data_IF_508775968549
#
_entry.id   IF_508775968549
#
_cell.length_a   1.000
_cell.length_b   1.000
_cell.length_c   1.000
_cell.angle_alpha   90.00
_cell.angle_beta   90.00
_cell.angle_gamma   90.00
#
_symmetry.space_group_name_H-M   'P 1'
#
loop_
_entity.id
_entity.type
_entity.pdbx_description
1 polymer ?
#
# COMPACT_ATOMS: atom_id res chain seq x y z
N UNK A 1 19.70 32.57 39.05
CA UNK A 1 19.06 30.78 38.94
C UNK A 1 18.29 31.25 37.47
N UNK A 2 18.86 30.65 36.76
CA UNK A 2 19.13 30.44 35.32
C UNK A 2 18.19 29.17 35.32
N UNK A 3 16.99 29.25 34.94
CA UNK A 3 15.70 28.28 34.68
C UNK A 3 16.51 27.63 33.38
N UNK A 4 16.96 26.51 33.39
CA UNK A 4 17.15 25.24 32.66
C UNK A 4 16.02 25.31 32.31
N UNK A 5 15.99 25.68 30.94
CA UNK A 5 14.46 25.59 29.90
C UNK A 5 14.62 24.31 29.55
N UNK A 6 13.80 23.24 29.88
CA UNK A 6 13.81 22.18 29.71
C UNK A 6 13.76 21.97 28.31
N UNK A 7 14.50 21.76 27.27
CA UNK A 7 14.53 21.23 25.96
C UNK A 7 13.68 19.69 26.20
N UNK A 8 12.17 20.02 25.44
CA UNK A 8 10.95 19.15 25.43
C UNK A 8 12.27 17.65 24.47
N UNK A 9 12.87 16.95 25.14
CA UNK A 9 13.67 15.88 24.56
C UNK A 9 12.22 14.72 24.05
N UNK A 10 11.93 14.17 22.78
CA UNK A 10 10.98 13.53 22.14
C UNK A 10 11.51 12.00 22.46
N UNK A 11 11.06 11.33 23.46
CA UNK A 11 11.31 9.70 22.97
C UNK A 11 10.58 9.41 21.65
N UNK A 12 10.90 8.77 20.86
CA UNK A 12 10.31 8.14 19.80
C UNK A 12 9.89 6.22 19.80
N UNK A 13 9.40 5.84 19.94
CA UNK A 13 9.41 4.01 19.63
C UNK A 13 8.35 3.77 18.91
N UNK A 14 9.31 3.29 17.49
CA UNK A 14 8.69 2.40 16.62
C UNK A 14 8.82 1.06 16.63
N UNK A 15 7.46 0.78 16.17
CA UNK A 15 7.49 -0.85 16.63
C UNK A 15 6.15 -1.27 15.14
N UNK A 16 5.93 -0.38 14.36
CA UNK A 16 5.12 -0.56 13.65
C UNK A 16 5.91 -1.10 12.22
N UNK A 17 6.20 -1.96 12.11
CA UNK A 17 7.86 -2.45 11.76
C UNK A 17 9.16 -2.81 12.33
N UNK A 18 9.92 -3.42 12.27
CA UNK A 18 11.28 -3.60 13.26
C UNK A 18 11.22 -1.98 14.66
N UNK A 19 11.28 -2.74 15.28
CA UNK A 19 11.73 -2.56 16.88
C UNK A 19 12.66 -1.60 16.72
N UNK A 20 12.44 0.04 16.81
CA UNK A 20 13.46 1.03 17.05
C UNK A 20 13.21 1.81 17.93
N UNK A 21 14.45 2.84 18.60
CA UNK A 21 14.25 3.73 19.95
C UNK A 21 14.80 4.68 19.46
N UNK A 22 14.47 5.77 19.14
CA UNK A 22 15.09 6.79 18.95
C UNK A 22 14.83 8.46 20.05
N UNK A 23 15.86 8.81 20.40
CA UNK A 23 15.93 9.64 21.50
C UNK A 23 16.56 11.46 20.74
N UNK A 24 16.12 12.22 19.89
CA UNK A 24 16.78 13.42 19.35
C UNK A 24 17.13 12.96 18.34
N UNK A 25 18.81 12.81 17.88
CA UNK A 25 19.36 12.09 17.10
C UNK A 25 19.88 10.74 17.46
N UNK A 26 19.49 10.07 18.27
CA UNK A 26 20.24 8.78 18.95
C UNK A 26 19.09 7.47 18.78
N UNK A 27 19.63 6.67 17.88
CA UNK A 27 18.61 5.84 17.25
C UNK A 27 19.27 4.27 17.81
N UNK A 28 18.54 3.28 18.58
CA UNK A 28 18.59 1.78 18.70
C UNK A 28 18.23 1.47 17.77
N UNK A 29 18.67 0.78 16.62
CA UNK A 29 18.09 -0.38 15.86
C UNK A 29 18.31 -1.99 16.35
N UNK A 30 19.35 -2.20 17.19
CA UNK A 30 19.87 -3.54 17.55
C UNK A 30 19.40 -3.51 19.31
N UNK A 31 19.12 -4.38 19.33
CA UNK A 31 18.89 -4.70 21.10
C UNK A 31 20.17 -5.87 21.38
N UNK A 32 20.25 -6.22 22.26
CA UNK A 32 21.81 -6.61 23.27
C UNK A 32 21.17 -8.15 22.83
N UNK A 33 19.77 -8.54 23.02
CA UNK A 33 19.19 -9.86 22.94
C UNK A 33 17.63 -9.97 22.24
N UNK A 34 17.83 -10.92 21.90
CA UNK A 34 15.83 -11.12 21.43
C UNK A 34 15.28 -10.94 22.93
N UNK A 35 15.39 -11.62 24.02
CA UNK A 35 14.18 -11.50 25.17
C UNK A 35 13.92 -9.95 25.44
N UNK A 36 15.64 -8.57 25.44
CA UNK A 36 15.45 -8.18 25.79
C UNK A 36 14.44 -7.05 24.89
N UNK A 37 14.38 -6.66 23.40
CA UNK A 37 13.25 -6.11 22.52
C UNK A 37 12.67 -6.95 22.79
N UNK A 38 12.14 -8.14 22.67
CA UNK A 38 10.59 -9.05 23.56
C UNK A 38 10.27 -8.38 24.67
N UNK A 39 10.49 -8.15 25.99
CA UNK A 39 10.79 -7.51 26.76
C UNK A 39 9.66 -6.08 26.59
N UNK A 40 10.59 -5.47 25.66
CA UNK A 40 9.66 -4.14 25.65
C UNK A 40 8.88 -4.32 24.90
N UNK A 41 8.91 -4.93 23.62
CA UNK A 41 7.80 -5.31 22.79
C UNK A 41 6.79 -5.29 23.16
N UNK A 42 6.33 -6.52 24.47
CA UNK A 42 5.25 -6.97 25.50
C UNK A 42 5.20 -5.61 26.53
N UNK A 43 5.74 -5.07 26.88
CA UNK A 43 5.38 -4.36 27.76
C UNK A 43 5.51 -2.98 27.31
N UNK A 44 5.24 -2.24 25.93
CA UNK A 44 4.69 -1.62 25.11
C UNK A 44 3.56 -1.80 24.88
N UNK A 45 3.06 -3.11 24.71
CA UNK A 45 1.92 -3.35 24.10
C UNK A 45 0.95 -2.88 24.88
N UNK A 46 1.07 -3.34 26.72
CA UNK A 46 0.11 -3.67 27.97
C UNK A 46 0.53 -2.13 28.90
N UNK A 47 0.27 -0.87 27.82
CA UNK A 47 1.15 0.53 29.03
C UNK A 47 0.35 0.56 29.88
N UNK A 48 1.22 1.12 31.01
CA UNK A 48 0.92 1.28 32.84
C UNK A 48 0.16 -0.10 33.34
N UNK A 49 0.33 -1.02 32.43
CA UNK A 49 0.01 -2.46 33.18
C UNK A 49 1.06 -2.99 34.18
N UNK A 50 0.51 -3.63 35.11
CA UNK A 50 1.77 -4.20 36.14
C UNK A 50 2.06 -5.91 36.24
N UNK A 51 3.09 -6.11 35.42
CA UNK A 51 3.46 -7.36 34.84
C UNK A 51 3.91 -8.12 36.48
N UNK A 52 3.09 -9.56 36.58
CA UNK A 52 4.58 -10.39 37.62
C UNK A 52 5.50 -10.79 36.91
N UNK A 53 6.62 -10.78 37.96
CA UNK A 53 7.91 -10.78 37.14
C UNK A 53 7.65 -12.42 36.82
N UNK A 54 6.60 -13.50 37.31
CA UNK A 54 6.85 -14.91 37.15
C UNK A 54 6.03 -15.05 35.77
N UNK A 55 5.03 -14.22 35.66
CA UNK A 55 4.26 -14.39 34.18
C UNK A 55 5.37 -13.53 33.27
N UNK A 56 6.37 -13.10 33.20
CA UNK A 56 7.35 -12.53 32.41
C UNK A 56 8.26 -13.36 32.14
N UNK A 57 8.65 -14.69 33.23
CA UNK A 57 9.76 -14.87 33.48
C UNK A 57 9.05 -16.80 32.40
N UNK A 58 7.56 -16.68 32.44
CA UNK A 58 7.16 -18.32 31.94
C UNK A 58 6.77 -17.43 30.20
N UNK A 59 6.58 -16.48 30.09
CA UNK A 59 6.64 -15.79 28.79
C UNK A 59 8.20 -15.71 28.19
N UNK A 60 8.97 -15.26 28.48
CA UNK A 60 10.18 -15.19 27.90
C UNK A 60 11.51 -16.41 27.93
N UNK A 61 11.03 -17.19 28.96
CA UNK A 61 11.98 -18.12 29.33
C UNK A 61 11.08 -19.14 29.72
N UNK A 62 10.35 -20.19 29.31
CA UNK A 62 9.43 -21.10 29.73
C UNK A 62 10.13 -22.07 30.10
N UNK A 63 11.18 -22.75 29.69
CA UNK A 63 12.55 -24.08 30.09
C UNK A 63 13.36 -23.76 30.90
N UNK A 64 13.14 -22.41 31.84
CA UNK A 64 13.82 -22.30 33.18
C UNK A 64 13.41 -22.27 34.19
N UNK A 65 14.23 -22.33 35.23
CA UNK A 65 13.16 -22.68 36.73
C UNK A 65 13.07 -21.26 37.42
N UNK A 66 12.40 -21.32 38.41
CA UNK A 66 11.74 -19.59 38.65
C UNK A 66 13.30 -19.19 38.94
N UNK A 67 14.10 -19.48 39.45
CA UNK A 67 15.20 -18.67 40.58
C UNK A 67 16.77 -18.59 39.41
N UNK A 68 16.83 -19.21 37.81
CA UNK A 68 17.29 -18.96 36.79
C UNK A 68 16.59 -17.53 36.24
N UNK A 69 15.59 -17.76 35.84
CA UNK A 69 14.38 -16.58 35.42
C UNK A 69 14.35 -15.54 35.81
N UNK A 70 14.46 -15.33 37.28
CA UNK A 70 14.52 -13.72 37.93
C UNK A 70 16.08 -13.71 37.54
N UNK A 71 17.08 -14.14 37.56
CA UNK A 71 18.67 -13.78 36.79
C UNK A 71 18.42 -13.41 35.59
N UNK A 72 17.55 -13.81 35.05
CA UNK A 72 17.56 -13.51 33.47
C UNK A 72 16.91 -12.19 33.61
N UNK A 73 15.56 -12.12 33.97
CA UNK A 73 14.80 -11.09 33.98
C UNK A 73 15.34 -9.74 34.31
N UNK A 74 16.00 -10.13 35.33
CA UNK A 74 17.05 -8.71 36.28
C UNK A 74 18.01 -8.56 35.03
N UNK A 75 18.83 -9.54 34.26
CA UNK A 75 19.47 -8.83 33.36
C UNK A 75 19.16 -8.22 31.94
N UNK A 76 17.85 -8.62 31.82
CA UNK A 76 17.33 -8.12 30.67
C UNK A 76 16.66 -6.69 31.21
N UNK A 77 16.44 -6.31 32.07
CA UNK A 77 15.68 -4.82 32.56
C UNK A 77 16.80 -4.19 33.05
N UNK A 78 17.86 -4.31 33.36
CA UNK A 78 19.24 -3.51 33.44
C UNK A 78 19.51 -3.60 32.24
N UNK A 79 19.39 -4.49 31.42
CA UNK A 79 19.65 -4.43 29.32
C UNK A 79 19.06 -3.14 29.11
N UNK A 80 17.90 -3.41 29.48
CA UNK A 80 16.67 -2.41 28.59
C UNK A 80 16.78 -0.66 29.71
N UNK A 81 17.45 -0.66 30.58
CA UNK A 81 18.00 0.86 31.44
C UNK A 81 18.99 0.94 30.90
N UNK A 82 20.08 0.55 30.35
CA UNK A 82 21.24 0.71 29.79
C UNK A 82 20.88 1.29 28.41
N UNK A 83 20.42 0.61 27.64
CA UNK A 83 19.85 1.07 26.00
C UNK A 83 19.16 2.51 25.82
N UNK A 84 18.48 2.64 27.24
CA UNK A 84 17.76 3.92 27.39
C UNK A 84 18.98 5.33 27.56
N UNK A 85 19.73 4.45 29.11
CA UNK A 85 21.10 5.45 28.95
C UNK A 85 22.23 5.65 27.85
N UNK A 86 22.41 4.18 26.71
CA UNK A 86 23.12 4.66 25.84
C UNK A 86 22.87 5.51 24.48
N UNK A 87 20.47 6.01 24.35
CA UNK A 87 20.00 6.86 23.95
C UNK A 87 19.98 8.15 24.49
N UNK A 88 20.94 8.75 25.59
CA UNK A 88 20.73 9.45 26.61
C UNK A 88 19.26 10.28 27.33
N UNK A 89 18.70 8.94 27.22
CA UNK A 89 17.14 9.46 27.71
C UNK A 89 17.01 8.30 29.61
N UNK A 90 16.56 9.22 30.33
CA UNK A 90 16.49 8.59 31.23
C UNK A 90 15.16 7.90 31.71
N UNK A 91 15.10 7.02 31.63
CA UNK A 91 13.94 6.22 31.69
C UNK A 91 12.87 5.96 33.35
N UNK A 92 13.82 6.60 34.21
CA UNK A 92 13.05 6.17 35.69
C UNK A 92 11.32 6.78 35.68
N UNK A 93 10.42 7.60 34.76
CA UNK A 93 9.32 8.05 34.26
C UNK A 93 8.85 7.12 33.01
N UNK A 94 9.48 6.11 32.85
CA UNK A 94 9.23 5.40 31.88
C UNK A 94 8.78 3.77 32.30
N UNK A 95 9.78 3.29 32.90
CA UNK A 95 10.26 1.85 33.65
C UNK A 95 10.27 1.78 35.24
N UNK A 96 9.13 1.50 35.35
CA UNK A 96 9.13 0.79 36.65
C UNK A 96 9.22 -0.39 37.16
N UNK A 97 9.86 -0.75 37.92
CA UNK A 97 10.33 -2.45 38.74
C UNK A 97 10.30 -2.27 39.92
N UNK A 98 9.44 -3.21 40.58
CA UNK A 98 9.27 -3.45 42.10
C UNK A 98 9.97 -5.34 42.46
N UNK A 99 9.48 -5.37 43.40
CA UNK A 99 10.20 -7.11 43.57
C UNK A 99 9.57 -7.66 43.16
N UNK A 100 8.00 -7.72 42.87
CA UNK A 100 6.98 -8.67 42.20
C UNK A 100 6.42 -8.06 40.79
N UNK A 101 6.74 -7.42 40.47
CA UNK A 101 5.96 -6.69 39.46
C UNK A 101 7.20 -5.21 38.28
N UNK A 102 6.88 -5.08 37.11
CA UNK A 102 7.31 -4.78 36.24
C UNK A 102 6.54 -3.84 35.66
N UNK A 103 6.55 -2.40 34.80
CA UNK A 103 5.51 -1.39 34.51
C UNK A 103 6.10 -0.80 33.55
N UNK A 104 5.64 -0.67 32.38
CA UNK A 104 6.39 0.41 31.64
C UNK A 104 4.84 1.43 31.25
N UNK A 105 5.38 2.62 31.60
CA UNK A 105 4.09 3.96 31.74
C UNK A 105 4.90 4.74 31.07
N UNK A 106 4.79 5.02 29.42
CA UNK A 106 4.75 6.10 28.85
C UNK A 106 4.39 7.32 29.46
N UNK A 107 5.36 8.40 29.82
CA UNK A 107 4.67 9.52 29.67
C UNK A 107 4.44 11.03 28.43
N UNK A 108 3.35 11.51 28.70
CA UNK A 108 2.86 12.35 27.38
C UNK A 108 4.28 12.68 26.41
N UNK A 109 5.53 12.95 26.61
CA UNK A 109 6.36 12.68 25.76
C UNK A 109 6.79 11.97 25.26
N UNK A 110 6.58 10.68 25.31
CA UNK A 110 6.89 9.94 24.98
C UNK A 110 6.27 9.24 23.78
N UNK A 111 6.54 8.98 22.17
CA UNK A 111 5.39 8.74 20.83
C UNK A 111 5.91 7.68 20.86
N UNK A 112 4.75 6.85 20.90
CA UNK A 112 5.00 5.08 20.25
C UNK A 112 3.92 5.39 19.00
N UNK A 113 4.27 5.13 18.12
CA UNK A 113 4.09 4.71 16.42
C UNK A 113 2.30 4.11 16.15
N UNK A 114 2.19 2.86 17.29
CA UNK A 114 0.95 2.37 17.01
C UNK A 114 0.20 2.60 17.75
N UNK A 115 -0.02 3.59 18.97
CA UNK A 115 -0.41 4.29 20.04
C UNK A 115 -1.04 5.79 18.86
N UNK A 116 0.00 6.18 18.20
CA UNK A 116 -0.78 7.37 17.29
C UNK A 116 -1.15 6.96 16.32
N UNK A 117 -0.78 5.44 15.27
CA UNK A 117 -1.34 5.01 14.30
C UNK A 117 -2.85 5.13 14.71
N UNK A 118 -3.23 4.20 15.85
CA UNK A 118 -4.48 4.19 16.66
C UNK A 118 -5.67 5.49 16.98
N UNK A 119 -4.51 6.39 17.65
CA UNK A 119 -5.48 7.86 17.75
C UNK A 119 -6.03 8.45 16.34
N UNK A 120 -5.05 8.27 15.43
CA UNK A 120 -5.12 8.97 14.16
C UNK A 120 -6.26 8.38 13.48
N UNK A 121 -6.30 6.84 13.74
CA UNK A 121 -7.26 6.23 12.89
C UNK A 121 -8.78 5.82 14.01
N UNK A 122 -8.72 6.74 15.01
CA UNK A 122 -10.10 7.01 15.70
C UNK A 122 -10.40 8.43 15.32
N UNK A 123 -9.59 9.18 15.41
CA UNK A 123 -10.10 10.44 14.97
C UNK A 123 -10.44 10.44 13.14
N UNK A 124 -10.23 10.23 12.45
CA UNK A 124 -11.05 9.43 11.26
C UNK A 124 -11.56 9.47 11.18
N UNK A 125 -12.16 8.22 12.51
CA UNK A 125 -13.96 8.10 11.96
C UNK A 125 -14.58 8.90 12.71
N UNK A 126 -14.27 9.97 13.68
CA UNK A 126 -15.16 10.56 14.51
C UNK A 126 -15.53 12.46 13.18
N UNK A 127 -14.47 12.02 12.33
CA UNK A 127 -14.33 13.16 11.75
C UNK A 127 -15.10 13.46 10.72
N UNK A 128 -15.79 14.61 10.44
CA UNK A 128 -17.32 14.42 9.39
C UNK A 128 -16.71 15.37 8.12
N UNK A 129 -15.59 16.21 8.21
CA UNK A 129 -15.03 16.53 7.16
C UNK A 129 -14.21 15.74 5.76
N UNK A 130 -14.39 15.49 4.72
CA UNK A 130 -13.98 14.86 4.27
C UNK A 130 -12.45 15.09 4.18
N UNK A 131 -12.12 16.25 4.10
CA UNK A 131 -10.79 16.40 3.65
C UNK A 131 -9.77 16.03 4.86
N UNK A 132 -10.41 16.82 6.34
CA UNK A 132 -9.55 16.60 7.62
C UNK A 132 -9.74 15.07 7.59
N UNK A 133 -10.93 14.38 7.11
CA UNK A 133 -10.86 12.93 7.98
C UNK A 133 -9.79 12.31 6.76
N UNK A 134 -9.16 12.99 5.40
CA UNK A 134 -7.98 12.15 4.94
C UNK A 134 -7.13 12.71 5.33
N UNK A 135 -6.76 13.96 6.02
CA UNK A 135 -5.22 13.92 6.72
C UNK A 135 -5.14 13.27 7.34
N UNK A 136 -6.73 12.47 8.43
CA UNK A 136 -5.95 11.63 9.53
C UNK A 136 -5.65 10.45 9.15
N UNK A 137 -6.15 10.14 7.98
CA UNK A 137 -6.25 8.50 7.36
C UNK A 137 -4.52 8.47 6.67
N UNK A 138 -4.22 9.96 6.21
CA UNK A 138 -3.01 9.74 5.59
C UNK A 138 -1.98 9.21 6.55
N UNK A 139 -2.16 10.11 7.77
CA UNK A 139 -1.19 10.16 8.45
C UNK A 139 -0.86 8.86 9.35
N UNK A 140 -2.46 8.57 9.40
CA UNK A 140 -2.26 7.11 10.08
C UNK A 140 -1.76 5.64 9.22
N UNK A 141 -1.71 6.12 7.96
CA UNK A 141 -1.37 5.29 6.70
C UNK A 141 0.58 5.47 6.84
N UNK A 142 1.08 6.84 6.78
CA UNK A 142 2.59 6.86 7.01
C UNK A 142 3.03 6.25 8.15
N UNK A 143 2.23 5.82 9.34
CA UNK A 143 3.05 5.71 10.45
C UNK A 143 3.21 4.05 10.29
N UNK A 144 2.30 3.05 9.40
CA UNK A 144 2.35 1.74 9.72
C UNK A 144 3.48 1.50 8.13
N UNK A 145 4.54 0.94 8.55
CA UNK A 145 5.55 0.57 8.01
C UNK A 145 5.96 -0.69 8.11
N UNK A 146 5.23 -1.19 8.90
CA UNK A 146 5.48 -3.08 8.60
C UNK A 146 4.30 -3.86 10.08
N UNK A 147 4.74 -5.14 10.21
CA UNK A 147 4.15 -5.92 11.32
C UNK A 147 4.51 -5.49 12.64
N UNK A 148 3.38 -5.59 13.60
CA UNK A 148 4.25 -4.67 14.73
C UNK A 148 5.09 -5.92 15.18
N UNK A 149 6.32 -4.87 15.75
CA UNK A 149 7.83 -5.62 16.17
C UNK A 149 8.06 -7.03 15.68
N UNK A 150 8.40 -6.52 14.00
CA UNK A 150 8.60 -7.53 13.00
C UNK A 150 10.11 -7.91 13.45
N UNK A 151 10.19 -9.31 13.14
CA UNK A 151 11.67 -9.44 13.22
C UNK A 151 11.16 -10.88 15.06
N UNK A 152 10.19 -10.65 16.14
CA UNK A 152 9.62 -10.93 17.01
C UNK A 152 8.55 -12.07 16.57
N UNK A 153 9.14 -13.42 17.28
CA UNK A 153 8.44 -14.58 17.02
C UNK A 153 8.05 -15.04 18.18
N UNK A 154 6.49 -14.87 18.44
CA UNK A 154 6.16 -14.91 19.51
C UNK A 154 4.35 -14.86 20.08
N UNK A 155 4.29 -15.98 20.23
CA UNK A 155 2.56 -15.74 20.40
C UNK A 155 2.10 -14.62 20.97
N UNK A 156 2.15 -13.97 21.88
CA UNK A 156 1.33 -13.03 22.30
C UNK A 156 1.50 -12.14 21.32
N UNK A 157 1.91 -11.91 20.02
CA UNK A 157 1.99 -11.02 19.27
C UNK A 157 1.19 -11.05 18.13
N UNK A 158 0.88 -12.23 17.95
CA UNK A 158 -0.22 -12.57 16.53
C UNK A 158 -1.38 -12.02 16.56
N UNK A 159 -2.25 -11.96 17.67
CA UNK A 159 -3.78 -11.40 17.59
C UNK A 159 -3.46 -9.62 17.20
N UNK A 160 -2.32 -9.60 17.88
CA UNK A 160 -2.18 -7.66 17.77
C UNK A 160 -1.80 -7.48 16.46
N UNK A 161 -0.93 -7.93 15.79
CA UNK A 161 -0.53 -8.45 14.17
C UNK A 161 -1.61 -7.68 13.24
N UNK A 162 -2.41 -8.77 13.74
CA UNK A 162 -3.72 -9.63 12.56
C UNK A 162 -4.75 -8.46 13.23
N UNK A 163 -4.81 -7.62 14.00
CA UNK A 163 -5.87 -6.62 14.65
C UNK A 163 -5.13 -4.93 14.00
N UNK A 164 -3.86 -4.98 14.10
CA UNK A 164 -3.32 -3.47 13.44
C UNK A 164 -3.41 -3.74 11.50
N UNK A 165 -3.22 -5.20 10.93
CA UNK A 165 -3.53 -5.10 9.21
C UNK A 165 -4.74 -5.01 9.33
N UNK A 166 -5.73 -5.51 10.04
CA UNK A 166 -6.95 -5.26 9.49
C UNK A 166 -7.35 -4.08 9.62
N UNK A 167 -7.00 -3.31 10.88
CA UNK A 167 -6.98 -1.67 11.09
C UNK A 167 -6.15 -0.74 9.68
N UNK A 168 -4.96 -1.36 9.50
CA UNK A 168 -4.29 -0.61 8.23
C UNK A 168 -4.73 -1.17 6.58
N UNK A 169 -5.49 -2.05 6.25
CA UNK A 169 -6.68 -2.38 5.14
C UNK A 169 -7.23 -1.91 4.87
N UNK A 170 -8.19 -1.35 6.17
CA UNK A 170 -9.51 -0.95 6.22
C UNK A 170 -8.96 0.71 5.86
N UNK A 171 -7.68 1.03 6.69
CA UNK A 171 -8.07 3.07 6.25
C UNK A 171 -7.39 3.21 4.86
N UNK A 172 -6.92 2.25 4.19
CA UNK A 172 -6.24 1.98 2.80
C UNK A 172 -7.47 1.91 1.96
N UNK A 173 -8.22 1.19 2.42
CA UNK A 173 -10.03 1.06 1.66
C UNK A 173 -10.39 2.11 1.94
N UNK A 174 -10.83 2.88 2.91
CA UNK A 174 -11.61 3.85 2.74
C UNK A 174 -10.48 5.65 2.26
N UNK A 175 -9.30 5.38 1.76
CA UNK A 175 -8.97 6.60 1.32
C UNK A 175 -8.59 6.12 0.12
N UNK A 176 -8.87 5.24 -0.38
CA UNK A 176 -8.88 4.65 -2.02
C UNK A 176 -10.30 5.11 -2.47
N UNK A 177 -11.14 4.79 -1.79
CA UNK A 177 -12.81 5.37 -1.96
C UNK A 177 -12.93 6.68 -1.86
N UNK A 178 -12.28 7.20 -1.05
CA UNK A 178 -12.40 8.25 -1.04
C UNK A 178 -11.61 9.51 -2.08
N UNK A 179 -10.64 9.18 -2.38
CA UNK A 179 -9.98 9.34 -3.96
C UNK A 179 -10.62 9.25 -4.78
N UNK A 180 -11.72 7.99 -5.14
CA UNK A 180 -12.18 7.78 -6.16
C UNK A 180 -13.67 8.50 -6.41
N UNK A 181 -14.11 9.10 -5.27
CA UNK A 181 -15.53 9.98 -5.13
C UNK A 181 -14.63 11.27 -5.79
N UNK A 182 -13.50 11.93 -5.48
CA UNK A 182 -12.81 12.89 -5.60
C UNK A 182 -12.25 13.08 -7.01
N UNK A 183 -12.52 11.69 -8.26
CA UNK A 183 -11.68 11.46 -9.01
C UNK A 183 -10.27 11.37 -9.39
N UNK A 184 -10.49 11.55 -8.35
CA UNK A 184 -8.18 11.32 -7.96
C UNK A 184 -8.12 9.03 -8.06
N UNK A 185 -8.37 9.37 -9.19
CA UNK A 185 -8.30 7.44 -9.82
C UNK A 185 -6.58 6.94 -10.06
N UNK A 186 -5.61 7.91 -10.24
CA UNK A 186 -4.52 7.69 -10.10
C UNK A 186 -3.76 6.87 -8.94
N UNK A 187 -4.35 7.73 -7.53
CA UNK A 187 -3.96 7.35 -6.20
C UNK A 187 -5.01 6.68 -5.62
N UNK A 188 -6.22 6.49 -6.61
CA UNK A 188 -7.03 4.70 -5.97
C UNK A 188 -6.59 3.87 -6.56
N UNK A 189 -5.59 4.12 -7.69
CA UNK A 189 -4.71 2.81 -8.40
C UNK A 189 -3.33 2.16 -7.61
N UNK A 190 -2.90 3.28 -6.93
CA UNK A 190 -1.79 3.28 -6.09
C UNK A 190 -2.33 2.13 -4.83
N UNK A 191 -3.31 2.92 -4.17
CA UNK A 191 -4.34 2.79 -2.65
C UNK A 191 -4.76 1.08 -3.03
N UNK A 192 -5.14 0.77 -4.36
CA UNK A 192 -5.71 -0.63 -4.70
C UNK A 192 -4.47 -1.11 -4.61
N UNK A 193 -3.36 -1.03 -5.44
CA UNK A 193 -2.34 -1.97 -5.46
C UNK A 193 -1.76 -2.28 -4.48
N UNK A 194 -1.34 -1.57 -3.24
CA UNK A 194 -0.94 -1.47 -2.21
C UNK A 194 -1.87 -2.87 -1.19
N UNK A 195 -3.44 -2.46 -1.46
CA UNK A 195 -3.92 -3.00 -1.10
C UNK A 195 -4.02 -4.98 -1.39
N UNK A 196 -4.19 -4.91 -2.36
CA UNK A 196 -3.78 -6.40 -3.26
C UNK A 196 -2.29 -6.93 -2.96
N UNK A 197 -1.25 -6.28 -2.68
CA UNK A 197 -0.07 -6.77 -2.50
C UNK A 197 -0.35 -7.27 -0.94
N UNK A 198 -1.30 -6.92 0.40
CA UNK A 198 -1.06 -7.85 1.52
C UNK A 198 -2.36 -8.47 1.26
N UNK A 199 -3.59 -8.32 0.40
CA UNK A 199 -4.48 -9.22 0.65
C UNK A 199 -5.02 -9.34 -0.64
N UNK A 200 -4.33 -10.16 -1.85
CA UNK A 200 -5.10 -10.63 -2.89
C UNK A 200 -5.86 -10.71 -3.43
N UNK A 201 -6.76 -11.31 -2.28
CA UNK A 201 -8.44 -12.33 -2.93
C UNK A 201 -8.89 -10.71 -2.72
N UNK A 202 -9.24 -9.61 -2.25
CA UNK A 202 -10.31 -8.89 -1.91
C UNK A 202 -10.71 -8.35 -3.24
N UNK A 203 -11.96 -8.99 -3.93
CA UNK A 203 -12.50 -9.05 -5.03
C UNK A 203 -13.12 -7.35 -5.21
N UNK A 204 -13.39 -6.84 -4.01
CA UNK A 204 -13.99 -5.24 -3.72
C UNK A 204 -12.98 -4.61 -4.76
N UNK A 205 -11.67 -4.98 -3.87
CA UNK A 205 -10.50 -3.88 -4.69
C UNK A 205 -9.91 -3.74 -6.30
N UNK A 206 -10.27 -5.04 -6.79
CA UNK A 206 -9.54 -5.46 -8.03
C UNK A 206 -11.06 -5.19 -8.83
N UNK A 207 -12.31 -4.86 -8.50
CA UNK A 207 -13.00 -3.95 -8.73
C UNK A 207 -13.32 -2.54 -8.91
N UNK A 208 -12.26 -1.92 -7.71
CA UNK A 208 -12.32 -0.90 -7.49
C UNK A 208 -11.37 -0.22 -8.82
N UNK A 209 -10.32 -1.03 -8.93
CA UNK A 209 -9.15 -1.39 -9.52
C UNK A 209 -9.62 -0.89 -11.08
N UNK A 210 -10.24 -1.93 -11.75
CA UNK A 210 -11.11 -1.67 -13.21
C UNK A 210 -11.81 -0.65 -12.76
N UNK A 211 -12.47 -0.67 -11.96
CA UNK A 211 -13.14 1.01 -11.79
C UNK A 211 -12.38 2.14 -12.52
N UNK A 212 -11.17 2.43 -12.00
CA UNK A 212 -10.28 3.20 -11.74
C UNK A 212 -9.82 3.38 -13.04
N UNK A 213 -9.32 2.40 -13.79
CA UNK A 213 -8.46 2.06 -14.62
C UNK A 213 -9.16 2.78 -15.96
N UNK A 214 -10.52 2.37 -16.09
CA UNK A 214 -11.60 2.75 -17.01
C UNK A 214 -11.68 4.01 -16.87
N UNK A 215 -11.85 4.66 -15.90
CA UNK A 215 -12.08 6.41 -15.68
C UNK A 215 -10.82 6.80 -16.32
N UNK A 216 -9.58 6.52 -16.26
CA UNK A 216 -8.30 7.08 -16.80
C UNK A 216 -8.15 6.79 -18.30
N UNK A 217 -9.14 5.65 -19.18
CA UNK A 217 -9.35 5.72 -20.48
C UNK A 217 -8.39 4.30 -20.40
N UNK A 218 -7.74 3.94 -19.56
CA UNK A 218 -6.96 2.27 -19.52
C UNK A 218 -7.82 1.48 -19.46
N UNK A 219 -8.63 1.10 -20.89
CA UNK A 219 -9.10 -0.43 -20.97
C UNK A 219 -8.25 -1.33 -21.18
N UNK A 220 -7.72 -1.19 -21.19
CA UNK A 220 -6.70 -2.91 -21.24
C UNK A 220 -5.73 -2.81 -19.94
N UNK A 221 -5.64 -2.19 -18.96
CA UNK A 221 -5.61 -2.30 -17.63
C UNK A 221 -6.52 -3.16 -16.91
N UNK A 222 -8.03 -2.74 -17.21
CA UNK A 222 -9.20 -2.71 -16.37
C UNK A 222 -9.42 -3.95 -16.88
N UNK A 223 -9.45 -4.55 -18.29
CA UNK A 223 -9.55 -6.04 -18.48
C UNK A 223 -8.28 -6.88 -17.38
N UNK A 224 -7.12 -6.37 -18.15
CA UNK A 224 -6.03 -7.44 -17.10
C UNK A 224 -6.04 -7.74 -15.71
N UNK A 225 -6.91 -6.41 -15.09
CA UNK A 225 -6.82 -6.48 -13.53
C UNK A 225 -8.24 -7.81 -13.63
N UNK A 226 -9.67 -7.63 -14.17
CA UNK A 226 -10.39 -8.92 -13.96
C UNK A 226 -9.79 -10.48 -14.56
N UNK A 227 -9.29 -10.26 -14.99
CA UNK A 227 -8.05 -11.52 -15.32
C UNK A 227 -7.92 -12.26 -13.99
N UNK A 228 -6.58 -11.37 -13.77
CA UNK A 228 -6.08 -11.44 -12.81
C UNK A 228 -6.88 -12.05 -11.25
N UNK A 229 -7.74 -10.80 -11.13
CA UNK A 229 -8.86 -11.43 -10.71
C UNK A 229 -9.49 -12.77 -10.01
N UNK A 230 -10.03 -13.22 -11.74
CA UNK A 230 -10.31 -14.60 -11.77
C UNK A 230 -9.40 -15.46 -11.63
N UNK A 231 -8.33 -15.27 -11.78
CA UNK A 231 -7.24 -16.45 -11.59
C UNK A 231 -7.15 -16.54 -10.73
N UNK A 232 -6.81 -15.26 -9.57
CA UNK A 232 -6.81 -15.55 -8.47
C UNK A 232 -7.65 -16.56 -7.33
N UNK A 233 -8.52 -15.79 -7.65
CA UNK A 233 -10.18 -16.04 -7.23
C UNK A 233 -10.16 -18.30 -7.43
N UNK A 234 -9.88 -18.40 -8.62
CA UNK A 234 -10.22 -19.82 -9.00
C UNK A 234 -9.36 -20.45 -8.59
N UNK A 235 -7.83 -19.99 -8.45
CA UNK A 235 -6.62 -20.75 -7.89
C UNK A 235 -6.71 -21.60 -6.44
N UNK A 236 -7.32 -20.50 -5.89
CA UNK A 236 -6.98 -20.00 -4.39
C UNK A 236 -8.52 -20.01 -3.52
N UNK A 237 -9.68 -20.17 -4.22
CA UNK A 237 -10.98 -20.29 -3.48
C UNK A 237 -11.77 -21.31 -4.25
N UNK A 238 -11.15 -21.65 -5.55
CA UNK A 238 -12.00 -22.67 -6.63
C UNK A 238 -13.25 -21.75 -6.94
N UNK A 239 -13.56 -20.49 -6.82
CA UNK A 239 -14.68 -20.11 -6.85
C UNK A 239 -14.78 -19.28 -8.28
N UNK A 240 -15.93 -18.66 -8.31
CA UNK A 240 -16.08 -17.77 -9.91
C UNK A 240 -16.58 -15.93 -8.91
N UNK A 241 -15.95 -15.17 -10.29
CA UNK A 241 -16.19 -13.51 -9.35
C UNK A 241 -17.64 -13.59 -9.14
N UNK A 242 -17.83 -12.63 -8.71
CA UNK A 242 -19.14 -12.07 -8.06
C UNK A 242 -19.93 -11.31 -9.19
N UNK A 243 -21.12 -11.30 -9.71
CA UNK A 243 -21.69 -10.75 -10.08
C UNK A 243 -21.67 -9.59 -10.73
N UNK A 244 -21.62 -8.50 -9.97
CA UNK A 244 -21.04 -7.35 -10.37
C UNK A 244 -20.08 -7.01 -10.39
N UNK A 245 -18.80 -8.09 -10.64
CA UNK A 245 -17.35 -7.57 -10.94
C UNK A 245 -17.23 -8.05 -12.56
N UNK A 246 -18.05 -9.32 -12.89
CA UNK A 246 -18.68 -9.94 -14.28
C UNK A 246 -19.37 -9.07 -14.91
N UNK A 247 -20.19 -8.20 -14.63
CA UNK A 247 -21.11 -6.94 -15.12
C UNK A 247 -20.12 -5.88 -15.80
N UNK A 248 -18.96 -5.21 -14.84
CA UNK A 248 -18.08 -4.44 -14.77
C UNK A 248 -17.07 -4.62 -15.87
N UNK A 249 -17.21 -6.15 -16.31
CA UNK A 249 -15.95 -6.36 -17.25
C UNK A 249 -17.06 -6.29 -18.57
N UNK A 250 -17.63 -6.57 -18.76
CA UNK A 250 -18.86 -6.68 -19.91
C UNK A 250 -19.07 -4.92 -20.01
N UNK A 251 -19.06 -4.11 -19.27
CA UNK A 251 -19.45 -2.95 -19.66
C UNK A 251 -18.10 -2.06 -20.25
N UNK A 252 -16.90 -2.37 -19.51
CA UNK A 252 -15.45 -1.98 -19.61
C UNK A 252 -15.23 -2.46 -21.46
N UNK A 253 -15.79 -3.92 -21.54
CA UNK A 253 -15.62 -4.19 -22.98
C UNK A 253 -16.06 -3.66 -24.00
N UNK A 254 -17.72 -3.48 -23.95
CA UNK A 254 -18.63 -2.70 -24.58
C UNK A 254 -17.57 -1.29 -25.28
N UNK A 255 -17.60 -0.68 -24.41
CA UNK A 255 -16.97 0.90 -24.33
C UNK A 255 -16.08 0.75 -25.22
N UNK A 256 -14.59 0.03 -24.76
CA UNK A 256 -13.50 0.14 -25.52
C UNK A 256 -13.72 -0.63 -27.03
N UNK A 257 -14.53 -1.43 -27.58
CA UNK A 257 -15.10 -2.16 -28.81
C UNK A 257 -15.85 -0.49 -29.39
N UNK A 258 -16.52 0.05 -29.16
CA UNK A 258 -17.49 1.00 -29.22
C UNK A 258 -16.46 2.28 -29.25
N UNK A 259 -15.72 2.85 -28.54
CA UNK A 259 -14.71 3.38 -29.23
C UNK A 259 -13.51 3.17 -30.05
N UNK A 260 -13.33 2.40 -30.21
CA UNK A 260 -12.22 1.66 -31.14
C UNK A 260 -12.95 1.94 -32.87
N UNK A 261 -14.45 1.16 -32.64
CA UNK A 261 -15.50 1.70 -33.78
C UNK A 261 -15.29 3.17 -34.42
N UNK A 262 -16.30 4.18 -33.36
CA UNK A 262 -15.69 5.57 -33.55
C UNK A 262 -14.57 6.11 -34.20
N UNK A 263 -12.97 5.49 -33.40
CA UNK A 263 -11.93 5.82 -34.21
C UNK A 263 -11.54 5.34 -35.13
N UNK A 264 -11.93 4.28 -35.74
CA UNK A 264 -11.85 3.72 -37.00
C UNK A 264 -12.87 4.27 -37.99
N UNK A 265 -14.23 5.08 -37.67
CA UNK A 265 -15.33 5.54 -38.38
C UNK A 265 -14.32 6.99 -38.69
N UNK A 266 -13.65 7.55 -37.79
CA UNK A 266 -12.99 8.81 -37.80
C UNK A 266 -12.30 9.16 -38.88
N UNK A 267 -11.46 7.87 -38.97
CA UNK A 267 -9.98 7.56 -39.82
C UNK A 267 -10.41 7.20 -41.29
N UNK A 268 -11.70 6.97 -41.35
CA UNK A 268 -11.80 6.31 -42.96
C UNK A 268 -11.84 7.30 -43.89
N UNK A 269 -11.51 7.30 -44.59
CA UNK A 269 -11.65 8.82 -45.67
C UNK A 269 -12.76 8.70 -46.27
N UNK A 270 -13.43 9.97 -45.62
CA UNK A 270 -14.92 10.53 -46.05
C UNK A 270 -14.85 10.74 -47.50
N UNK A 271 -15.84 10.65 -48.02
CA UNK A 271 -16.57 10.29 -49.26
C UNK A 271 -15.83 11.28 -50.59
N UNK A 272 -15.71 12.96 -50.25
CA UNK A 272 -14.50 13.48 -50.79
C UNK A 272 -12.96 13.42 -50.69
N UNK A 273 -12.63 12.29 -49.88
CA UNK A 273 -11.24 12.10 -49.99
C UNK A 273 -10.94 10.98 -50.87
N UNK A 274 -11.87 9.87 -50.62
CA UNK A 274 -12.30 8.91 -51.53
C UNK A 274 -12.79 9.21 -53.28
N UNK A 275 -13.12 10.34 -53.09
CA UNK A 275 -13.47 10.67 -54.38
C UNK A 275 -12.02 11.71 -55.02
N UNK A 276 -11.47 12.12 -54.27
CA UNK A 276 -10.45 12.65 -55.04
C UNK A 276 -8.90 11.71 -55.29
N UNK A 277 -8.79 10.61 -54.58
CA UNK A 277 -8.18 9.27 -54.89
C UNK A 277 -8.78 8.70 -55.89
N UNK A 278 -10.02 8.59 -56.12
CA UNK A 278 -10.75 7.94 -57.67
C UNK A 278 -10.18 8.65 -58.65
N UNK A 279 -10.36 10.01 -58.39
CA UNK A 279 -9.84 11.28 -59.70
C UNK A 279 -8.35 11.01 -60.08
N UNK A 280 -7.28 11.24 -59.13
CA UNK A 280 -6.21 10.94 -59.28
C UNK A 280 -5.49 9.54 -59.79
N UNK A 281 -6.40 8.17 -59.49
CA UNK A 281 -6.47 6.85 -60.04
C UNK A 281 -6.50 7.08 -61.51
N UNK A 282 -8.23 7.90 -62.06
CA UNK A 282 -8.68 8.07 -63.28
C UNK A 282 -6.91 9.00 -63.91
N UNK A 283 -6.77 9.87 -63.59
CA UNK A 283 -5.74 10.91 -64.12
C UNK A 283 -4.83 9.99 -64.91
N UNK A 284 -3.82 9.33 -63.41
CA UNK A 284 -3.17 8.65 -63.48
C UNK A 284 -3.11 6.66 -64.53
N UNK A 285 -4.55 6.84 -64.34
CA UNK A 285 -5.18 5.60 -65.82
C UNK A 285 -4.60 6.10 -67.50
N UNK A 286 -5.76 7.07 -67.37
CA UNK A 286 -6.03 7.97 -68.79
C UNK A 286 -4.20 8.66 -69.15
N UNK A 287 -3.40 8.95 -68.37
CA UNK A 287 -1.50 9.23 -68.89
C UNK A 287 -1.18 7.38 -69.42
N UNK A 288 -1.58 6.42 -68.96
CA UNK A 288 -0.62 5.57 -69.41
C UNK A 288 -1.60 4.77 -70.42
N UNK A 289 -2.85 5.19 -70.83
CA UNK A 289 -3.80 4.80 -71.98
C UNK A 289 -2.73 5.96 -72.92
N UNK A 290 -2.87 7.21 -72.30
CA UNK A 290 -2.41 7.50 -73.39
C UNK A 290 -0.40 7.20 -74.28
N UNK A 291 0.13 7.41 -73.23
CA UNK A 291 1.26 6.63 -73.16
C UNK A 291 1.45 5.65 -74.32
N UNK A 292 -0.07 4.47 -74.41
CA UNK A 292 0.14 3.30 -74.67
C UNK A 292 -0.59 3.54 -75.99
N UNK A 293 -1.60 4.48 -76.79
CA UNK A 293 -1.50 4.44 -77.56
C UNK A 293 -0.45 6.10 -78.54
N UNK A 294 0.30 6.05 -78.04
CA UNK A 294 1.30 6.99 -78.29
C UNK A 294 2.23 5.94 -78.79
N UNK A 295 2.62 5.14 -78.34
CA UNK A 295 3.43 3.68 -78.09
C UNK A 295 2.81 2.93 -79.27
N UNK A 296 1.72 2.61 -79.88
CA UNK A 296 1.11 1.94 -80.78
C UNK A 296 1.02 2.74 -81.98
N UNK A 297 1.08 3.93 -82.31
CA UNK A 297 1.30 5.22 -83.15
C UNK A 297 2.64 5.14 -83.55
N UNK A 298 3.76 5.01 -82.85
CA UNK A 298 4.93 4.93 -82.85
C UNK A 298 5.77 3.37 -83.75
N UNK A 299 4.65 2.30 -83.07
CA UNK A 299 5.33 0.69 -84.17
C UNK A 299 4.41 0.66 -85.21
N UNK A 300 3.42 1.53 -85.78
CA UNK A 300 2.60 1.59 -87.02
C UNK A 300 3.58 2.01 -87.99
N UNK A 301 3.86 3.73 -87.72
CA UNK A 301 4.66 4.44 -88.51
C UNK A 301 6.31 3.96 -88.98
N UNK A 302 7.32 3.06 -87.85
CA UNK A 302 8.12 2.13 -88.51
C UNK A 302 7.95 1.16 -89.54
N UNK A 303 6.76 0.62 -89.58
CA UNK A 303 6.58 -0.38 -90.72
C UNK A 303 6.56 -0.06 -92.06
N UNK A 304 6.52 1.03 -92.61
CA UNK A 304 6.20 1.37 -93.84
C UNK A 304 7.57 1.88 -94.72
N UNK A 305 8.72 1.78 -94.06
CA UNK A 305 10.55 2.01 -94.44
C UNK A 305 10.98 0.59 -94.17
N UNK A 306 10.53 -0.36 -95.20
CA UNK A 306 11.72 -1.64 -95.56
C UNK A 306 10.99 -2.46 -96.27
#
# INVERSE_FOLDING_TARGET
MIHKVRVVTHLQIRALGKLQLQHDEWVVSSFPTHHVEELLAYLLLFPRAKHSRLKLIDLLWPDCSEEQGRGRLNTAVWRLRKLFDDLHYTCDDLLFTSRDWISLTPPPQVQIDFVTFESCERQARIETDPVRQEVWLARAAALYQGEFCEGIYADWCLLERERLARLHLRLLGERMFSAMQRGAYDTAVELGQHILQIDPLREEVHRALMHSYRQLGLFAQAMRQFHLCTDLLQAELRIMPLPETIALFSQIAAEQSAGLRQKRASTAPNAAELQAAVAELQIASDRVNNLLVKFNFYSTTKGENL
#
